data_IF_013624334929
#
_entry.id   IF_013624334929
#
_cell.length_a   1.000
_cell.length_b   1.000
_cell.length_c   1.000
_cell.angle_alpha   90.00
_cell.angle_beta   90.00
_cell.angle_gamma   90.00
#
_symmetry.space_group_name_H-M   'P 1'
#
loop_
_entity.id
_entity.type
_entity.pdbx_description
1 polymer ?
#
# COMPACT_ATOMS: atom_id res chain seq x y z
N UNK A 1 7.07 3.90 -33.83
CA UNK A 1 6.01 4.92 -33.81
C UNK A 1 4.62 3.55 -33.57
N UNK A 2 4.57 2.92 -34.81
CA UNK A 2 3.19 1.98 -34.86
C UNK A 2 3.15 1.53 -33.26
N UNK A 3 4.37 0.49 -32.70
CA UNK A 3 4.13 -0.22 -32.00
C UNK A 3 3.51 0.33 -30.46
N UNK A 4 4.62 1.80 -30.80
CA UNK A 4 4.12 2.45 -29.51
C UNK A 4 2.39 2.78 -29.17
N UNK A 5 1.64 2.71 -30.10
CA UNK A 5 -0.14 3.36 -30.11
C UNK A 5 -0.32 1.90 -29.88
N UNK A 6 -0.07 0.82 -30.62
CA UNK A 6 -0.78 -0.35 -30.19
C UNK A 6 -0.31 -1.23 -28.88
N UNK A 7 0.67 -0.46 -27.90
CA UNK A 7 0.87 -0.51 -26.63
C UNK A 7 0.47 0.29 -26.08
N UNK A 8 -0.18 1.29 -26.08
CA UNK A 8 -0.71 2.27 -25.53
C UNK A 8 -2.47 2.35 -25.93
N UNK A 9 -2.76 1.36 -26.65
CA UNK A 9 -4.15 1.14 -26.53
C UNK A 9 -4.63 0.17 -25.53
N UNK A 10 -5.98 0.63 -24.91
CA UNK A 10 -6.40 0.12 -23.63
C UNK A 10 -7.32 -1.09 -23.95
N UNK A 11 -6.89 -1.44 -25.24
CA UNK A 11 -8.19 -2.42 -25.53
C UNK A 11 -7.55 -3.65 -25.92
N UNK A 12 -6.18 -3.49 -26.06
CA UNK A 12 -4.64 -4.41 -25.81
C UNK A 12 -5.13 -5.14 -24.29
N UNK A 13 -4.82 -4.12 -23.21
CA UNK A 13 -4.68 -4.50 -22.33
C UNK A 13 -5.76 -4.99 -21.54
N UNK A 14 -7.07 -4.42 -21.29
CA UNK A 14 -8.70 -5.39 -21.39
C UNK A 14 -8.38 -6.44 -21.71
N UNK A 15 -7.92 -6.46 -22.52
CA UNK A 15 -8.23 -8.25 -23.75
C UNK A 15 -7.22 -9.10 -22.97
N UNK A 16 -5.96 -8.58 -22.74
CA UNK A 16 -4.54 -9.58 -21.45
C UNK A 16 -5.72 -9.32 -20.39
N UNK A 17 -6.36 -8.55 -19.83
CA UNK A 17 -6.67 -8.95 -18.29
C UNK A 17 -7.98 -10.05 -18.34
N UNK A 18 -8.39 -9.91 -19.21
CA UNK A 18 -9.81 -10.74 -19.81
C UNK A 18 -9.08 -12.46 -19.39
N UNK A 19 -8.15 -12.72 -20.32
CA UNK A 19 -7.21 -13.79 -20.32
C UNK A 19 -6.64 -14.37 -18.69
N UNK A 20 -6.44 -13.29 -17.87
CA UNK A 20 -5.52 -13.41 -16.61
C UNK A 20 -6.16 -14.02 -15.71
N UNK A 21 -6.28 -15.13 -15.20
CA UNK A 21 -7.39 -15.70 -14.14
C UNK A 21 -6.87 -15.92 -12.45
N UNK A 22 -5.84 -14.45 -12.51
CA UNK A 22 -5.44 -14.15 -11.45
C UNK A 22 -5.80 -13.20 -10.82
N UNK A 23 -5.90 -13.21 -9.28
CA UNK A 23 -6.67 -12.01 -8.41
C UNK A 23 -5.97 -10.65 -8.71
N UNK A 24 -6.36 -9.65 -8.98
CA UNK A 24 -5.39 -8.21 -9.16
C UNK A 24 -5.04 -7.53 -8.17
N UNK A 25 -3.93 -7.15 -8.18
CA UNK A 25 -3.76 -6.50 -6.53
C UNK A 25 -4.45 -5.86 -6.25
N UNK A 26 -4.92 -5.34 -4.94
CA UNK A 26 -5.76 -4.00 -4.86
C UNK A 26 -4.84 -2.71 -5.26
N UNK A 27 -4.96 -2.07 -6.41
CA UNK A 27 -4.42 -1.18 -6.84
C UNK A 27 -5.07 0.04 -5.87
N UNK A 28 -3.64 0.69 -5.02
CA UNK A 28 -4.36 2.17 -4.07
C UNK A 28 -5.16 3.12 -5.35
N UNK A 29 -6.10 3.59 -4.94
CA UNK A 29 -6.53 4.75 -5.36
C UNK A 29 -5.84 6.27 -5.15
N UNK A 30 -5.61 6.41 -6.95
CA UNK A 30 -6.10 7.68 -7.34
C UNK A 30 -6.73 7.18 -8.58
N UNK A 31 -7.53 6.41 -8.29
CA UNK A 31 -8.74 6.27 -10.11
C UNK A 31 -9.31 7.40 -10.45
N UNK A 32 -9.35 8.73 -9.63
CA UNK A 32 -10.36 9.34 -9.70
C UNK A 32 -10.02 10.81 -10.54
N UNK A 33 -8.53 11.00 -10.03
CA UNK A 33 -7.72 12.54 -10.32
C UNK A 33 -6.47 12.26 -11.92
N UNK A 34 -6.46 11.09 -12.25
CA UNK A 34 -5.91 11.26 -13.56
C UNK A 34 -6.32 10.60 -14.54
N UNK A 35 -6.82 11.49 -15.25
CA UNK A 35 -6.86 11.24 -17.00
C UNK A 35 -6.15 10.05 -17.62
N UNK A 36 -5.19 9.38 -17.14
CA UNK A 36 -4.55 8.26 -17.62
C UNK A 36 -5.08 6.93 -16.97
N UNK A 37 -6.23 6.79 -17.49
CA UNK A 37 -6.83 5.53 -17.11
C UNK A 37 -6.03 3.88 -17.56
N UNK A 38 -5.45 4.05 -18.81
CA UNK A 38 -4.91 3.04 -19.82
C UNK A 38 -3.43 2.37 -19.17
N UNK A 39 -2.84 3.38 -18.22
CA UNK A 39 -1.40 2.85 -17.83
C UNK A 39 -1.44 2.05 -16.44
N UNK A 40 -2.23 2.30 -15.59
CA UNK A 40 -2.67 1.55 -14.26
C UNK A 40 -3.36 0.11 -14.82
N UNK A 41 -3.84 -0.06 -15.66
CA UNK A 41 -4.33 -0.96 -15.70
C UNK A 41 -3.12 -2.18 -16.50
N UNK A 42 -2.20 -1.57 -17.67
CA UNK A 42 -1.00 -2.22 -17.43
C UNK A 42 0.10 -2.36 -16.57
N UNK A 43 0.29 -1.42 -15.53
CA UNK A 43 0.40 -1.94 -14.39
C UNK A 43 -0.04 -2.68 -13.76
N UNK A 44 -1.15 -2.78 -13.39
CA UNK A 44 -2.07 -4.10 -12.48
C UNK A 44 -1.85 -5.30 -13.60
N UNK A 45 -1.65 -5.43 -15.00
CA UNK A 45 -1.01 -6.49 -15.57
C UNK A 45 0.29 -6.98 -15.31
N UNK A 46 1.53 -6.03 -15.27
CA UNK A 46 2.41 -6.68 -15.28
C UNK A 46 2.92 -7.29 -13.77
N UNK A 47 2.20 -6.26 -12.74
CA UNK A 47 2.47 -6.64 -11.48
C UNK A 47 1.89 -7.99 -10.85
N UNK A 48 1.01 -8.33 -11.48
CA UNK A 48 0.21 -9.79 -11.78
C UNK A 48 1.35 -10.89 -12.28
N UNK A 49 1.93 -10.23 -13.76
CA UNK A 49 2.32 -11.70 -14.01
C UNK A 49 3.77 -12.11 -13.51
N UNK A 50 4.25 -10.60 -13.19
CA UNK A 50 5.48 -10.56 -12.18
C UNK A 50 5.29 -11.36 -11.04
N UNK A 51 3.92 -11.13 -10.38
CA UNK A 51 3.81 -11.91 -9.19
C UNK A 51 3.87 -13.38 -9.41
N UNK A 52 2.94 -14.04 -10.18
CA UNK A 52 3.26 -15.26 -10.57
C UNK A 52 4.23 -15.82 -10.60
N UNK A 53 4.83 -15.18 -11.49
CA UNK A 53 6.50 -15.50 -12.13
C UNK A 53 7.37 -15.86 -10.55
N UNK A 54 7.37 -14.95 -10.11
CA UNK A 54 7.77 -14.57 -8.58
C UNK A 54 7.56 -16.14 -7.15
N UNK A 55 5.93 -16.22 -7.82
CA UNK A 55 5.43 -16.82 -6.70
C UNK A 55 5.88 -18.59 -6.97
N UNK A 56 6.16 -18.90 -8.56
CA UNK A 56 6.27 -19.76 -9.07
C UNK A 56 7.86 -20.19 -8.99
N UNK A 57 8.85 -19.74 -9.17
CA UNK A 57 10.27 -19.32 -9.14
C UNK A 57 11.48 -18.98 -7.88
N UNK A 58 10.36 -20.01 -6.43
CA UNK A 58 11.24 -19.73 -5.31
C UNK A 58 11.02 -17.78 -4.70
N UNK A 59 10.13 -17.28 -4.46
CA UNK A 59 10.08 -16.07 -3.61
C UNK A 59 11.26 -15.23 -3.20
N UNK A 60 11.75 -14.37 -3.48
CA UNK A 60 13.25 -14.50 -3.25
C UNK A 60 13.22 -12.91 -2.56
N UNK A 61 13.28 -12.73 -0.79
CA UNK A 61 12.97 -11.44 -0.41
C UNK A 61 14.70 -10.26 -0.49
N UNK A 62 14.24 -9.09 -1.59
CA UNK A 62 15.03 -8.58 -2.37
C UNK A 62 15.40 -7.21 -1.26
N UNK A 63 14.70 -7.21 -0.23
CA UNK A 63 15.29 -5.72 0.82
C UNK A 63 14.90 -6.07 2.35
N UNK A 64 15.11 -5.48 3.25
CA UNK A 64 14.80 -5.72 4.59
C UNK A 64 15.47 -4.01 5.33
N UNK A 65 14.30 -3.58 5.43
CA UNK A 65 14.67 -2.35 6.27
C UNK A 65 13.84 -2.94 7.87
N UNK A 66 14.77 -2.29 8.63
CA UNK A 66 14.36 -1.87 10.38
C UNK A 66 13.48 -0.29 10.45
N UNK A 67 12.20 -0.32 10.50
CA UNK A 67 11.32 0.89 11.37
C UNK A 67 12.18 1.26 12.41
N UNK A 68 12.88 2.55 12.24
CA UNK A 68 13.45 2.72 13.91
C UNK A 68 11.99 4.46 14.49
N UNK A 69 11.50 3.69 15.52
CA UNK A 69 10.57 4.84 16.03
C UNK A 69 11.52 4.93 17.59
N UNK A 70 11.70 6.37 17.18
CA UNK A 70 12.49 7.07 18.61
C UNK A 70 11.49 7.30 19.26
N UNK A 71 11.74 6.75 20.58
CA UNK A 71 11.20 6.93 21.77
C UNK A 71 9.54 6.37 22.02
N UNK A 72 9.49 5.23 20.73
CA UNK A 72 8.02 4.57 20.96
C UNK A 72 8.50 3.17 20.61
N UNK A 73 7.71 2.01 21.44
CA UNK A 73 7.57 0.89 21.17
C UNK A 73 6.46 0.47 19.83
N UNK A 74 6.53 -0.12 18.58
CA UNK A 74 5.86 -0.61 17.67
C UNK A 74 4.95 -2.06 18.41
N UNK A 75 3.61 -2.00 18.36
CA UNK A 75 2.37 -2.96 19.54
C UNK A 75 2.09 -3.58 17.98
N UNK A 76 1.09 -3.04 17.51
CA UNK A 76 1.07 -4.13 16.16
C UNK A 76 0.93 -2.92 14.94
N UNK A 77 1.07 -3.99 13.68
CA UNK A 77 1.51 -3.59 11.95
C UNK A 77 0.05 -3.91 11.58
N UNK A 78 -0.24 -3.04 10.79
CA UNK A 78 -1.21 -3.24 9.57
C UNK A 78 -0.53 -2.30 8.13
N UNK A 79 -1.24 -3.24 7.04
CA UNK A 79 -0.20 -2.91 5.93
C UNK A 79 -1.52 -2.68 5.06
N UNK A 80 -1.53 -1.31 4.80
CA UNK A 80 -2.55 -0.80 3.31
C UNK A 80 -2.90 -1.82 2.28
N UNK A 81 -3.70 -1.97 1.80
CA UNK A 81 -3.96 -2.39 0.63
C UNK A 81 -3.19 -2.02 -0.91
N UNK A 82 -2.37 -2.28 -1.32
CA UNK A 82 -1.05 -1.99 -2.15
C UNK A 82 -0.11 -1.09 -1.71
N UNK A 83 0.39 -1.90 -0.25
CA UNK A 83 1.63 -2.06 -0.13
C UNK A 83 2.81 -0.94 0.43
N UNK A 84 1.73 0.47 -0.09
CA UNK A 84 2.22 1.91 0.27
C UNK A 84 2.49 2.68 1.25
N UNK A 85 1.96 2.66 2.31
CA UNK A 85 1.38 2.66 3.45
C UNK A 85 1.38 1.58 4.41
N UNK A 86 1.86 1.77 6.27
CA UNK A 86 1.95 1.37 6.73
C UNK A 86 1.20 1.81 8.12
N UNK A 87 0.27 1.12 9.20
CA UNK A 87 -0.63 1.84 9.97
C UNK A 87 0.40 0.76 10.88
N UNK A 88 0.72 1.24 12.13
CA UNK A 88 0.93 1.05 13.53
C UNK A 88 0.29 1.75 14.89
N UNK A 89 -0.34 0.56 15.63
CA UNK A 89 -0.11 1.18 17.40
C UNK A 89 1.27 0.95 17.78
N UNK A 90 1.37 1.90 18.32
CA UNK A 90 2.70 2.23 18.98
C UNK A 90 2.34 2.75 20.49
N UNK A 91 3.24 2.50 21.26
CA UNK A 91 3.02 2.90 22.85
C UNK A 91 4.52 3.94 23.43
N UNK A 92 4.63 5.11 23.85
CA UNK A 92 5.71 5.13 24.32
C UNK A 92 6.57 4.12 25.29
N UNK A 93 7.69 4.56 25.11
CA UNK A 93 8.56 3.76 25.94
C UNK A 93 8.42 3.77 27.32
N UNK A 94 8.04 4.92 27.86
CA UNK A 94 7.75 5.29 29.54
C UNK A 94 6.21 4.72 29.63
N UNK A 95 5.64 3.74 28.82
CA UNK A 95 3.99 3.73 29.16
C UNK A 95 3.07 4.62 29.05
N UNK A 96 3.21 5.81 28.87
CA UNK A 96 2.06 6.65 29.54
C UNK A 96 1.18 7.06 28.30
N UNK A 97 1.63 6.61 27.32
CA UNK A 97 0.44 7.28 26.08
C UNK A 97 0.65 6.19 24.77
N UNK A 98 -0.33 5.96 24.31
CA UNK A 98 -0.57 5.48 22.98
C UNK A 98 -0.45 6.19 21.75
N UNK A 99 -0.05 5.57 20.93
CA UNK A 99 0.08 6.78 19.11
C UNK A 99 -0.90 5.59 18.09
N UNK A 100 -1.33 6.02 17.44
CA UNK A 100 -1.38 5.94 15.74
C UNK A 100 -0.49 6.35 14.99
N UNK A 101 0.43 5.25 14.46
CA UNK A 101 1.02 6.16 13.21
C UNK A 101 0.64 5.49 11.59
N UNK A 102 1.32 6.32 10.85
CA UNK A 102 1.38 5.86 9.42
C UNK A 102 2.30 6.15 8.96
N UNK A 103 2.84 5.19 8.15
CA UNK A 103 4.15 5.40 7.31
C UNK A 103 4.38 5.25 6.10
N UNK A 104 4.86 5.82 5.32
CA UNK A 104 5.29 5.38 4.11
C UNK A 104 5.94 4.22 3.87
N UNK A 105 6.16 3.37 2.71
CA UNK A 105 6.75 2.27 2.85
C UNK A 105 8.02 2.39 1.49
N UNK A 106 7.47 2.91 0.57
CA UNK A 106 8.37 3.21 -1.00
C UNK A 106 9.37 3.94 -0.93
N UNK A 107 9.72 4.93 0.45
CA UNK A 107 10.43 5.90 0.50
C UNK A 107 11.70 5.33 1.23
N UNK A 108 12.38 4.76 0.48
CA UNK A 108 13.89 4.09 1.20
C UNK A 108 15.26 4.90 1.50
N UNK A 109 15.01 6.00 1.78
CA UNK A 109 16.05 6.52 2.66
C UNK A 109 16.34 6.23 3.93
N UNK A 110 17.09 5.85 4.45
CA UNK A 110 17.74 5.63 5.78
C UNK A 110 17.46 5.77 6.98
N UNK A 111 17.42 7.38 6.20
CA UNK A 111 17.86 8.75 7.41
C UNK A 111 16.58 9.59 7.17
N UNK A 112 15.21 9.43 6.72
CA UNK A 112 13.98 9.99 6.86
C UNK A 112 13.11 8.87 7.65
N UNK A 113 12.90 9.73 8.64
CA UNK A 113 11.37 9.47 9.74
C UNK A 113 10.32 9.60 8.20
N UNK A 114 9.80 8.13 7.82
CA UNK A 114 8.61 7.74 7.25
C UNK A 114 7.32 7.92 7.48
N UNK A 115 7.50 8.78 8.78
CA UNK A 115 6.35 8.69 9.66
C UNK A 115 5.43 9.97 9.00
N UNK A 116 4.60 10.03 8.35
CA UNK A 116 3.54 10.62 7.66
C UNK A 116 2.50 11.66 9.20
N UNK A 117 1.66 10.62 9.67
CA UNK A 117 0.99 11.07 10.90
C UNK A 117 1.09 10.28 11.68
N UNK A 118 0.90 11.10 12.72
CA UNK A 118 0.82 10.69 13.92
C UNK A 118 -0.44 11.18 15.09
N UNK A 119 -1.36 10.95 15.77
CA UNK A 119 -2.49 10.66 16.82
C UNK A 119 -2.11 10.31 17.70
N UNK A 120 -2.41 10.28 18.82
CA UNK A 120 -2.77 10.41 20.33
C UNK A 120 -3.96 9.44 20.80
N UNK A 121 -4.04 8.46 21.20
CA UNK A 121 -5.55 7.59 21.28
C UNK A 121 -4.93 7.50 23.25
N UNK A 122 -6.58 7.19 23.69
CA UNK A 122 -6.73 6.99 25.10
C UNK A 122 -6.33 5.98 25.43
N UNK A 123 -6.18 4.83 24.44
CA UNK A 123 -5.84 3.38 24.71
C UNK A 123 -5.30 2.74 23.41
N UNK A 124 -4.53 1.80 23.87
CA UNK A 124 -4.05 0.94 22.95
C UNK A 124 -5.05 0.51 21.51
N UNK A 125 -4.50 0.76 20.24
CA UNK A 125 -4.87 0.12 18.89
C UNK A 125 -4.52 -1.27 19.25
N UNK A 126 -6.34 -2.30 19.26
CA UNK A 126 -5.62 -3.56 18.73
C UNK A 126 -6.29 -4.36 17.99
N UNK A 127 -6.10 -5.44 17.11
CA UNK A 127 -6.89 -5.55 15.59
C UNK A 127 -6.87 -4.52 14.56
N UNK A 128 -6.10 -3.71 14.29
CA UNK A 128 -5.45 -3.00 13.53
C UNK A 128 -5.78 -3.28 11.80
N UNK A 129 -6.74 -2.18 11.17
CA UNK A 129 -7.57 -2.62 10.13
C UNK A 129 -7.51 -1.83 9.09
N UNK A 130 -6.98 -1.96 8.19
CA UNK A 130 -6.63 -0.21 7.14
C UNK A 130 -7.26 -0.90 5.78
N UNK A 131 -7.96 0.33 5.52
CA UNK A 131 -8.63 0.29 3.86
C UNK A 131 -8.81 1.38 3.32
N UNK A 132 -9.06 1.87 2.15
CA UNK A 132 -9.46 2.61 1.32
C UNK A 132 -11.48 1.93 1.06
N UNK A 133 -11.70 3.18 1.88
CA UNK A 133 -13.10 3.44 1.56
C UNK A 133 -14.15 4.68 0.98
N UNK A 134 -14.99 4.59 0.72
CA UNK A 134 -15.70 6.41 0.53
C UNK A 134 -16.31 6.55 2.06
N UNK A 135 -15.52 7.72 1.84
CA UNK A 135 -16.63 8.73 3.09
C UNK A 135 -17.14 10.11 2.58
N UNK A 136 -18.34 10.54 2.15
CA UNK A 136 -18.70 12.06 1.76
C UNK A 136 -18.83 11.58 0.15
N UNK A 137 -18.55 10.90 -0.65
CA UNK A 137 -18.16 11.03 -1.67
C UNK A 137 -16.81 10.50 -2.24
N UNK A 138 -15.98 11.40 -0.87
CA UNK A 138 -14.69 10.85 -1.39
C UNK A 138 -13.77 9.64 -0.88
N UNK A 139 -12.89 9.25 -1.68
CA UNK A 139 -11.83 8.41 -1.54
C UNK A 139 -10.78 8.58 -0.17
N UNK A 140 -11.31 7.67 0.95
CA UNK A 140 -10.22 8.11 2.00
C UNK A 140 -9.47 6.89 2.39
N UNK A 141 -8.36 7.12 3.32
CA UNK A 141 -7.53 6.17 3.66
C UNK A 141 -8.36 5.79 5.11
N UNK A 142 -8.52 4.83 5.33
CA UNK A 142 -9.77 4.36 6.83
C UNK A 142 -9.09 3.65 8.06
N UNK A 143 -8.79 4.00 9.02
CA UNK A 143 -7.96 2.68 9.74
C UNK A 143 -9.16 2.34 10.77
N UNK A 144 -8.98 1.30 11.33
CA UNK A 144 -10.23 0.33 12.21
C UNK A 144 -9.24 -0.15 13.24
N UNK A 145 -9.95 0.23 14.18
CA UNK A 145 -9.13 -0.78 15.71
C UNK A 145 -9.94 -0.83 16.37
N UNK A 146 -9.94 -1.70 17.37
CA UNK A 146 -10.61 -2.06 18.93
C UNK A 146 -9.66 -1.73 20.24
#
# INVERSE_FOLDING_TARGET
>A
KSFFYLTHDFMVWKHMLEKIHLPLPPISPPFQHTPARDYHLERALICVSLLEKNWITEPCVRFTYTLETLGNKILEVALFPGGKYLVTSMADVKDYQYHLGIFYTDEVSAKQNNLLAKITLPSQAYHLHARFMHYQGEQHLMVFYI
#
